data_IF_929005781016
#
_entry.id   IF_929005781016
#
_cell.length_a   1.000
_cell.length_b   1.000
_cell.length_c   1.000
_cell.angle_alpha   90.00
_cell.angle_beta   90.00
_cell.angle_gamma   90.00
#
_symmetry.space_group_name_H-M   'P 1'
#
loop_
_entity.id
_entity.type
_entity.pdbx_description
1 polymer ?
#
# COMPACT_ATOMS: atom_id res chain seq x y z
N UNK A 1 -10.09 4.73 -35.38
CA UNK A 1 -11.28 4.75 -34.58
C UNK A 1 -11.23 4.31 -32.86
N UNK A 2 -10.25 5.29 -32.56
CA UNK A 2 -10.02 5.79 -30.92
C UNK A 2 -11.49 5.28 -29.97
N UNK A 3 -11.91 4.17 -29.20
CA UNK A 3 -12.57 4.15 -28.43
C UNK A 3 -12.31 4.85 -27.16
N UNK A 4 -13.52 6.19 -27.21
CA UNK A 4 -13.21 6.93 -25.90
C UNK A 4 -13.56 6.05 -24.39
N UNK A 5 -12.36 6.06 -24.05
CA UNK A 5 -12.50 5.24 -22.35
C UNK A 5 -13.45 6.55 -21.62
N UNK A 6 -14.79 5.29 -21.18
CA UNK A 6 -15.54 6.20 -21.17
C UNK A 6 -15.31 6.15 -19.50
N UNK A 7 -14.64 7.35 -18.52
CA UNK A 7 -14.77 7.60 -17.10
C UNK A 7 -15.95 6.69 -16.63
N UNK A 8 -15.77 5.50 -15.66
CA UNK A 8 -16.98 5.01 -14.71
C UNK A 8 -17.12 6.01 -13.58
N UNK A 9 -17.89 6.39 -13.19
CA UNK A 9 -18.55 7.40 -12.46
C UNK A 9 -18.29 6.90 -10.61
N UNK A 10 -17.40 7.13 -10.12
CA UNK A 10 -16.76 7.21 -9.01
C UNK A 10 -17.70 7.22 -7.85
N UNK A 11 -19.22 6.46 -7.78
CA UNK A 11 -19.89 7.11 -6.64
C UNK A 11 -20.13 5.47 -6.50
N UNK A 12 -19.10 4.78 -6.37
CA UNK A 12 -19.26 3.53 -5.52
C UNK A 12 -18.49 3.83 -4.31
N UNK A 13 -19.16 4.17 -2.96
CA UNK A 13 -18.51 4.14 -1.90
C UNK A 13 -17.70 3.14 -1.50
N UNK A 14 -16.36 3.24 -1.12
CA UNK A 14 -15.40 2.73 -0.58
C UNK A 14 -15.86 1.45 0.49
N UNK A 15 -16.01 0.15 0.25
CA UNK A 15 -16.85 -1.11 1.18
C UNK A 15 -15.11 -0.89 2.15
N UNK A 16 -15.29 0.02 3.27
CA UNK A 16 -14.32 -0.82 4.27
C UNK A 16 -14.83 -1.28 5.34
N UNK A 17 -14.51 -2.29 4.98
CA UNK A 17 -14.73 -4.01 6.36
C UNK A 17 -14.43 -3.33 7.75
N UNK A 18 -15.31 -3.15 8.36
CA UNK A 18 -15.14 -2.75 10.08
C UNK A 18 -14.28 -3.32 10.56
N UNK A 19 -13.30 -2.86 10.59
CA UNK A 19 -11.80 -2.85 11.40
C UNK A 19 -11.20 -1.70 11.26
N UNK A 20 -11.26 -0.97 12.75
CA UNK A 20 -10.54 0.58 12.58
C UNK A 20 -9.26 0.59 12.15
N UNK A 21 -8.64 -0.09 11.45
CA UNK A 21 -6.83 -0.67 10.96
C UNK A 21 -6.74 0.85 11.05
N UNK A 22 -5.77 1.50 11.71
CA UNK A 22 -4.96 2.66 12.00
C UNK A 22 -3.34 2.36 11.21
N UNK A 23 -3.30 3.44 10.18
CA UNK A 23 -1.73 3.28 9.80
C UNK A 23 -0.86 4.62 10.03
N UNK A 24 0.41 4.41 9.91
CA UNK A 24 1.62 5.38 10.20
C UNK A 24 0.66 6.40 9.53
N UNK A 25 0.60 8.33 9.98
CA UNK A 25 0.30 9.14 9.64
C UNK A 25 1.79 9.90 9.68
N UNK A 26 2.19 10.82 8.36
CA UNK A 26 3.43 11.30 8.78
C UNK A 26 3.04 12.83 8.04
N UNK A 27 4.46 13.51 8.44
CA UNK A 27 4.42 15.01 7.27
C UNK A 27 5.16 13.93 6.08
N UNK A 28 5.59 15.65 5.45
CA UNK A 28 6.23 15.41 3.93
C UNK A 28 7.35 15.06 3.90
N UNK A 29 8.27 15.30 5.37
CA UNK A 29 9.77 14.19 5.41
C UNK A 29 9.75 13.14 5.85
N UNK A 30 8.31 12.05 5.91
CA UNK A 30 8.34 11.00 6.54
C UNK A 30 7.95 11.30 7.59
N UNK A 31 8.07 11.77 8.79
CA UNK A 31 8.31 11.68 10.20
C UNK A 31 6.96 11.74 10.72
N UNK A 32 7.14 10.23 11.45
CA UNK A 32 5.26 10.09 12.57
C UNK A 32 4.99 11.18 13.07
N UNK A 33 3.95 11.34 12.89
CA UNK A 33 2.93 11.95 13.22
C UNK A 33 1.91 11.46 14.06
N UNK A 34 1.79 10.40 14.14
CA UNK A 34 0.63 9.60 14.81
C UNK A 34 -0.47 8.31 14.33
N UNK A 35 -1.78 8.33 14.52
CA UNK A 35 -2.03 7.19 13.60
C UNK A 35 -3.22 7.78 13.29
N UNK A 36 -3.71 7.55 11.48
CA UNK A 36 -4.85 8.18 11.12
C UNK A 36 -5.26 6.74 10.27
N UNK A 37 -6.67 6.60 10.78
CA UNK A 37 -7.83 5.99 10.15
C UNK A 37 -7.65 5.14 8.49
N UNK A 38 -7.71 4.33 7.83
CA UNK A 38 -7.31 3.81 6.51
C UNK A 38 -8.68 4.44 5.49
N UNK A 39 -10.08 4.81 5.99
CA UNK A 39 -10.94 5.56 5.99
C UNK A 39 -10.51 6.85 5.41
N UNK A 40 -9.76 7.91 6.24
CA UNK A 40 -9.64 9.19 6.79
C UNK A 40 -8.29 9.22 5.80
N UNK A 41 -7.61 8.07 5.30
CA UNK A 41 -6.12 8.12 4.74
C UNK A 41 -6.27 8.42 3.27
N UNK A 42 -7.34 7.80 3.11
CA UNK A 42 -8.17 7.27 1.59
C UNK A 42 -9.49 8.54 1.12
N UNK A 43 -9.63 9.34 2.08
CA UNK A 43 -10.49 10.42 1.71
C UNK A 43 -9.87 11.42 0.93
N UNK A 44 -10.19 11.33 -0.39
CA UNK A 44 -9.77 12.30 -1.47
C UNK A 44 -9.74 14.05 -0.54
N UNK A 45 -10.61 14.50 -0.17
CA UNK A 45 -11.34 15.80 0.21
C UNK A 45 -9.41 16.20 1.31
N UNK A 46 -9.59 14.84 2.67
CA UNK A 46 -8.42 15.40 3.26
C UNK A 46 -7.15 14.80 2.82
N UNK A 47 -7.02 14.19 1.79
CA UNK A 47 -6.00 14.36 0.55
C UNK A 47 -5.16 15.82 0.32
N UNK A 48 -6.56 16.48 -0.51
CA UNK A 48 -6.08 17.77 -1.23
C UNK A 48 -5.48 18.89 -0.16
N UNK A 49 -5.64 18.41 1.41
CA UNK A 49 -5.43 19.46 2.15
C UNK A 49 -3.83 19.23 2.69
N UNK A 50 -3.51 17.85 1.87
CA UNK A 50 -2.06 17.18 2.75
C UNK A 50 -2.60 16.76 4.36
N UNK A 51 -3.68 16.80 4.35
CA UNK A 51 -3.66 16.79 5.95
C UNK A 51 -4.32 15.00 6.48
N UNK A 52 -4.08 14.04 5.31
CA UNK A 52 -4.13 12.82 5.29
C UNK A 52 -3.06 11.85 4.54
N UNK A 53 -1.50 12.69 4.75
CA UNK A 53 -0.53 11.88 4.37
C UNK A 53 0.01 10.58 5.51
N UNK A 54 0.07 9.19 4.71
CA UNK A 54 0.37 8.10 5.44
C UNK A 54 1.24 7.53 4.96
N UNK A 55 2.02 6.33 5.62
CA UNK A 55 3.20 5.81 5.38
C UNK A 55 2.58 4.36 4.50
N UNK A 56 2.80 4.40 3.26
CA UNK A 56 2.73 3.22 2.52
C UNK A 56 4.03 2.19 2.26
N UNK A 57 3.76 0.87 1.43
CA UNK A 57 5.12 0.50 1.09
C UNK A 57 4.63 -0.15 -0.33
N UNK A 58 5.50 -0.42 -1.21
CA UNK A 58 5.17 -1.55 -2.48
C UNK A 58 6.36 -2.73 -2.88
N UNK A 59 5.76 -3.71 -2.86
CA UNK A 59 6.84 -4.73 -2.73
C UNK A 59 7.14 -5.10 -4.13
N UNK A 60 7.73 -5.18 -4.83
CA UNK A 60 8.36 -6.16 -6.15
C UNK A 60 9.32 -7.26 -5.46
N UNK A 61 8.29 -8.12 -6.36
CA UNK A 61 8.71 -9.79 -5.66
C UNK A 61 9.19 -10.45 -7.29
N UNK A 62 10.53 -10.23 -7.47
CA UNK A 62 11.41 -11.11 -8.62
C UNK A 62 11.30 -12.88 -8.32
N UNK A 63 11.90 -13.37 -9.70
CA UNK A 63 12.01 -14.50 -9.07
C UNK A 63 13.56 -14.99 -9.94
N UNK A 64 14.40 -16.02 -9.62
CA UNK A 64 15.24 -16.02 -9.66
C UNK A 64 15.95 -15.59 -11.35
N UNK A 65 15.21 -15.72 -12.32
CA UNK A 65 15.12 -15.68 -13.71
C UNK A 65 14.84 -14.42 -13.78
N UNK A 66 14.50 -13.04 -13.55
CA UNK A 66 14.52 -12.01 -13.62
C UNK A 66 12.77 -11.74 -13.52
N UNK A 67 11.93 -12.35 -13.95
CA UNK A 67 10.76 -12.62 -13.94
C UNK A 67 10.06 -11.41 -12.63
N UNK A 68 9.22 -10.67 -12.93
CA UNK A 68 8.47 -10.03 -11.46
C UNK A 68 6.90 -10.92 -11.51
N UNK A 69 6.87 -10.47 -10.14
CA UNK A 69 5.40 -10.97 -10.06
C UNK A 69 4.28 -9.85 -10.03
N UNK A 70 3.67 -10.12 -11.16
CA UNK A 70 2.44 -8.70 -11.00
C UNK A 70 0.89 -9.45 -10.08
N UNK A 71 -0.05 -8.34 -10.19
CA UNK A 71 -1.29 -9.08 -8.95
C UNK A 71 -2.14 -8.54 -10.16
N UNK A 72 -3.30 -9.50 -10.32
CA UNK A 72 -4.72 -8.60 -10.43
C UNK A 72 -5.59 -8.10 -9.42
N UNK A 73 -5.91 -7.19 -9.09
CA UNK A 73 -6.37 -6.74 -7.67
C UNK A 73 -8.00 -6.95 -8.08
N UNK A 74 -8.41 -7.87 -6.50
CA UNK A 74 -9.36 -8.59 -6.12
C UNK A 74 -10.74 -7.53 -6.80
N UNK A 75 -12.12 -7.62 -6.82
CA UNK A 75 -12.71 -6.80 -7.14
C UNK A 75 -13.36 -6.28 -5.57
N UNK A 76 -13.49 -6.79 -4.57
CA UNK A 76 -13.30 -6.46 -3.38
C UNK A 76 -12.76 -5.22 -2.73
N UNK A 77 -11.76 -5.11 -3.32
CA UNK A 77 -11.18 -3.92 -2.87
C UNK A 77 -11.71 -2.77 -3.48
N UNK A 78 -11.27 -1.79 -1.88
CA UNK A 78 -11.86 -0.18 -1.91
C UNK A 78 -11.53 0.53 -3.01
N UNK A 79 -10.09 0.35 -3.03
CA UNK A 79 -9.56 1.11 -4.21
C UNK A 79 -9.34 0.20 -5.28
N UNK A 80 -9.11 0.68 -6.63
CA UNK A 80 -8.52 0.19 -8.08
C UNK A 80 -9.27 -1.49 -8.22
N UNK A 81 -10.13 -1.43 -7.98
CA UNK A 81 -10.63 -2.86 -7.86
C UNK A 81 -10.24 -3.70 -9.32
N UNK A 82 -9.88 -4.97 -9.79
CA UNK A 82 -9.73 -5.20 -11.20
C UNK A 82 -8.10 -4.69 -11.65
N UNK A 83 -7.56 -3.92 -11.25
CA UNK A 83 -6.40 -3.36 -11.90
C UNK A 83 -5.17 -4.70 -11.65
N UNK A 84 -4.13 -4.36 -12.45
CA UNK A 84 -3.26 -5.36 -12.64
C UNK A 84 -2.53 -3.98 -11.89
N UNK A 85 -0.96 -4.86 -11.15
CA UNK A 85 -0.22 -3.91 -10.16
C UNK A 85 1.02 -4.50 -9.83
N UNK A 86 2.09 -4.02 -9.13
CA UNK A 86 3.48 -5.00 -8.62
C UNK A 86 2.37 -5.87 -7.13
N UNK A 87 3.46 -7.00 -7.06
CA UNK A 87 2.76 -8.00 -6.35
C UNK A 87 2.63 -7.56 -5.23
N UNK A 88 2.81 -6.67 -4.24
CA UNK A 88 2.10 -6.33 -3.21
C UNK A 88 1.89 -4.78 -2.58
N UNK A 89 0.82 -4.02 -2.69
CA UNK A 89 0.73 -2.33 -2.00
C UNK A 89 -0.09 -2.54 -0.47
N UNK A 90 0.06 -2.27 0.11
CA UNK A 90 -0.64 -1.98 1.63
C UNK A 90 0.37 -0.44 2.69
N UNK A 91 -0.16 -0.93 3.82
CA UNK A 91 0.01 0.06 4.68
C UNK A 91 1.08 -0.12 6.25
N UNK A 92 2.11 0.01 7.18
CA UNK A 92 2.28 -0.24 8.22
C UNK A 92 1.31 0.03 9.12
N UNK A 93 0.73 -0.93 9.98
CA UNK A 93 -0.18 -0.59 11.03
C UNK A 93 0.53 0.58 12.13
N UNK A 94 -0.37 1.30 12.73
CA UNK A 94 0.41 2.00 13.73
C UNK A 94 0.15 1.47 14.72
N UNK A 95 1.59 0.31 15.33
CA UNK A 95 1.78 -0.02 16.09
C UNK A 95 3.20 -0.40 16.10
N UNK A 96 3.64 -0.91 17.89
CA UNK A 96 4.95 -1.24 18.25
C UNK A 96 5.92 -1.43 16.77
N UNK A 97 5.52 -2.90 16.10
CA UNK A 97 6.42 -3.50 15.47
C UNK A 97 5.87 -2.98 13.90
N UNK A 98 5.11 -2.88 13.54
CA UNK A 98 5.26 -1.87 12.32
C UNK A 98 5.70 -0.01 12.20
N UNK A 99 5.53 0.42 13.34
CA UNK A 99 6.07 2.02 13.79
C UNK A 99 7.63 1.71 13.45
N UNK A 100 8.22 1.08 14.03
CA UNK A 100 9.59 1.32 14.91
C UNK A 100 10.33 1.53 13.12
N UNK A 101 10.78 2.18 13.40
CA UNK A 101 12.43 3.21 11.96
C UNK A 101 14.06 2.09 12.73
N UNK A 102 13.89 1.70 13.42
CA UNK A 102 15.40 1.53 14.01
C UNK A 102 15.33 -0.11 14.08
N UNK A 103 16.30 -1.37 13.44
CA UNK A 103 16.96 -0.14 12.06
C UNK A 103 16.03 0.06 11.02
N UNK A 104 16.54 1.27 10.36
CA UNK A 104 15.65 2.00 9.49
C UNK A 104 14.72 0.86 8.14
N UNK A 105 13.66 1.34 8.11
CA UNK A 105 12.36 0.61 7.42
C UNK A 105 11.95 -0.65 8.17
N UNK A 106 12.54 -1.03 9.50
CA UNK A 106 12.51 -2.20 10.08
C UNK A 106 10.78 -2.71 10.10
N UNK A 107 9.96 -1.28 10.12
CA UNK A 107 8.48 -1.88 10.65
C UNK A 107 7.60 -2.30 9.02
N UNK A 108 8.37 -1.06 8.08
CA UNK A 108 8.15 -1.39 6.90
C UNK A 108 8.18 -3.01 6.06
N UNK A 109 9.21 -3.65 6.76
CA UNK A 109 9.68 -5.04 6.36
C UNK A 109 8.80 -5.95 7.06
N UNK A 110 8.56 -5.27 8.46
CA UNK A 110 7.29 -6.23 9.12
C UNK A 110 5.89 -6.02 8.55
N UNK A 111 5.30 -4.89 8.05
CA UNK A 111 4.32 -4.56 7.60
C UNK A 111 3.98 -5.59 6.00
N UNK A 112 5.16 -5.54 5.36
CA UNK A 112 5.26 -6.35 3.79
C UNK A 112 5.39 -7.74 4.06
N UNK A 113 5.93 -8.17 4.86
CA UNK A 113 5.77 -10.11 5.58
C UNK A 113 4.51 -10.45 5.99
N UNK A 114 4.03 -9.50 6.59
CA UNK A 114 2.61 -10.01 7.04
C UNK A 114 1.66 -9.86 5.71
N UNK A 115 1.70 -8.75 4.38
CA UNK A 115 0.70 -8.71 3.57
C UNK A 115 1.20 -9.58 2.94
N UNK A 116 2.08 -10.01 2.37
CA UNK A 116 2.32 -10.97 1.31
C UNK A 116 2.19 -12.18 2.27
N UNK A 117 2.02 -13.14 3.35
CA UNK A 117 1.63 -13.79 4.63
C UNK A 117 -0.41 -14.00 4.01
N UNK A 118 -0.47 -12.66 4.16
CA UNK A 118 -2.28 -12.74 4.13
C UNK A 118 -2.45 -12.91 2.54
N UNK A 119 -2.21 -12.09 1.45
CA UNK A 119 -2.56 -12.07 0.40
C UNK A 119 -1.93 -13.48 -0.64
N UNK A 120 -0.75 -13.79 -0.37
CA UNK A 120 -0.22 -14.95 -1.10
C UNK A 120 0.16 -15.74 -0.82
N UNK A 121 -0.25 -16.21 0.77
CA UNK A 121 0.45 -17.18 1.66
C UNK A 121 1.36 -17.54 1.69
N UNK A 122 2.27 -17.14 1.31
CA UNK A 122 3.75 -16.93 1.41
C UNK A 122 4.47 -16.89 2.41
N UNK A 123 4.96 -17.78 3.59
CA UNK A 123 5.75 -17.25 4.41
C UNK A 123 6.71 -16.76 4.28
N UNK A 124 7.29 -15.89 4.33
CA UNK A 124 8.58 -14.63 3.99
C UNK A 124 9.51 -14.99 5.71
N UNK A 125 10.33 -15.50 5.29
CA UNK A 125 11.58 -15.15 6.61
C UNK A 125 12.36 -14.07 6.29
N UNK A 126 12.70 -13.63 7.11
CA UNK A 126 13.35 -11.83 7.12
C UNK A 126 14.80 -12.03 6.63
N UNK A 127 15.27 -13.02 6.49
CA UNK A 127 16.65 -13.12 5.63
C UNK A 127 16.22 -13.33 4.26
N UNK A 128 15.42 -13.39 3.49
CA UNK A 128 15.03 -13.76 2.18
C UNK A 128 14.66 -12.07 1.65
N UNK A 129 15.16 -10.96 2.27
CA UNK A 129 14.55 -9.73 1.93
C UNK A 129 15.71 -8.93 1.37
N UNK A 130 17.00 -9.64 1.26
CA UNK A 130 18.03 -8.57 0.64
C UNK A 130 18.39 -8.48 -1.05
N UNK A 131 18.03 -9.36 -2.09
CA UNK A 131 18.48 -9.48 -3.61
C UNK A 131 17.26 -9.44 -4.23
N UNK A 132 16.02 -9.99 -3.90
CA UNK A 132 14.71 -10.07 -4.67
C UNK A 132 13.51 -9.27 -4.56
N UNK A 133 13.82 -8.51 -3.66
CA UNK A 133 12.33 -7.81 -2.93
C UNK A 133 12.72 -6.52 -3.10
N UNK A 134 11.86 -5.23 -4.15
CA UNK A 134 12.23 -4.09 -3.63
C UNK A 134 10.82 -3.54 -2.99
N UNK A 135 11.21 -3.13 -1.45
CA UNK A 135 10.55 -2.12 -0.93
C UNK A 135 10.35 -0.69 -1.15
N UNK A 136 9.74 -0.22 -1.48
CA UNK A 136 9.68 1.68 -1.69
C UNK A 136 8.78 2.07 -0.50
N UNK A 137 8.62 2.57 0.17
CA UNK A 137 8.26 3.69 1.35
C UNK A 137 7.93 4.57 0.11
N UNK A 138 6.54 4.88 0.58
CA UNK A 138 5.63 5.47 -0.05
C UNK A 138 4.93 7.34 0.80
N UNK A 139 4.60 8.12 0.72
CA UNK A 139 3.94 8.96 1.90
C UNK A 139 3.03 9.87 0.97
N UNK A 140 2.69 9.42 -0.29
CA UNK A 140 1.99 10.24 -1.08
C UNK A 140 0.67 8.85 -1.62
N UNK A 141 -0.66 9.17 -0.96
CA UNK A 141 -1.45 8.32 -0.82
C UNK A 141 -1.43 7.94 -2.91
N UNK A 142 -1.66 6.35 -2.94
CA UNK A 142 -1.51 5.81 -4.47
C UNK A 142 -2.70 6.39 -5.59
N UNK A 143 -3.29 7.04 -5.27
CA UNK A 143 -4.43 7.79 -6.27
C UNK A 143 -3.61 8.18 -7.90
N UNK A 144 -2.09 8.60 -7.81
CA UNK A 144 -1.35 8.57 -8.56
C UNK A 144 -0.72 7.32 -10.08
N UNK A 145 -1.10 6.11 -9.76
CA UNK A 145 -0.56 5.02 -10.33
C UNK A 145 -1.63 4.45 -11.83
N UNK A 146 -2.52 5.82 -11.84
CA UNK A 146 -3.24 5.90 -13.17
C UNK A 146 -3.13 6.62 -14.25
N UNK A 147 -1.28 7.12 -14.25
CA UNK A 147 -0.91 7.43 -15.49
C UNK A 147 0.49 6.97 -15.50
N UNK A 148 0.41 5.56 -16.32
CA UNK A 148 0.83 4.97 -17.62
C UNK A 148 -0.21 4.87 -18.73
#
# INVERSE_FOLDING_TARGET
>A
MLRSVKRLPWSVKPRFCHSSVNCVAVDRRDHCLGSISIEDAHNWKLIQDDVALHRAFSVFLFHSDGRMLIQKRASSKATFPGYWSNACCSHPRFMPDETNSNPPFSGIKCAAQRRMSEEFKIPLYFESFSDTLGIIPLHRSFHLQSTV
#
